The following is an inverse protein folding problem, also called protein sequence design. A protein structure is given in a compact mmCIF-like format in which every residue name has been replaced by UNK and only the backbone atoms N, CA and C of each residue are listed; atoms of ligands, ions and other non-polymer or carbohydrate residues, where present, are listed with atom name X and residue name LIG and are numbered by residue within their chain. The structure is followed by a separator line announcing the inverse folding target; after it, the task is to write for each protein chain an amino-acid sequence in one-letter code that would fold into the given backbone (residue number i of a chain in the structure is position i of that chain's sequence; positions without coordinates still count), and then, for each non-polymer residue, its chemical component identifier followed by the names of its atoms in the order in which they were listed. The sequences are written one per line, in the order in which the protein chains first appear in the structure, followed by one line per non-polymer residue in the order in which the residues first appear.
data_IF_826376200499
#
_entry.id   IF_826376200499
#
_cell.length_a   1.000
_cell.length_b   1.000
_cell.length_c   1.000
_cell.angle_alpha   90.00
_cell.angle_beta   90.00
_cell.angle_gamma   90.00
#
_symmetry.space_group_name_H-M   'P 1'
#
loop_
_entity.id
_entity.type
_entity.pdbx_description
1 polymer ?
#
# COMPACT_ATOMS: atom_id res chain seq x y z
N UNK A 1 21.06 -11.49 -1.25
CA UNK A 1 19.63 -12.71 -2.25
C UNK A 1 18.73 -11.41 -1.84
N UNK A 2 17.99 -11.07 -3.29
CA UNK A 2 16.86 -9.61 -3.39
C UNK A 2 16.01 -10.28 -2.68
N UNK A 3 15.15 -10.17 -1.68
CA UNK A 3 13.69 -10.40 -0.80
C UNK A 3 12.49 -10.27 -1.88
N UNK A 4 12.52 -11.43 -2.29
CA UNK A 4 11.41 -12.35 -3.32
C UNK A 4 10.18 -11.70 -1.90
N UNK A 5 9.98 -11.67 -0.92
CA UNK A 5 8.99 -11.44 -0.22
C UNK A 5 8.41 -9.81 -0.74
N UNK A 6 9.50 -9.37 -0.33
CA UNK A 6 9.14 -7.49 -0.66
C UNK A 6 8.66 -7.60 -1.69
N UNK A 7 9.54 -7.90 -3.05
CA UNK A 7 9.20 -7.79 -4.35
C UNK A 7 7.90 -7.72 -4.66
N UNK A 8 7.39 -9.37 -4.00
CA UNK A 8 5.93 -10.01 -4.68
C UNK A 8 4.76 -9.06 -3.58
N UNK A 9 5.25 -8.04 -2.77
CA UNK A 9 4.67 -7.16 -1.85
C UNK A 9 4.27 -6.14 -2.08
N UNK A 10 5.51 -5.96 -2.98
CA UNK A 10 5.47 -4.27 -3.96
C UNK A 10 4.35 -4.78 -5.00
N UNK A 11 4.84 -5.83 -5.62
CA UNK A 11 4.09 -5.80 -7.50
C UNK A 11 2.42 -6.06 -6.56
N UNK A 12 2.06 -6.54 -5.70
CA UNK A 12 0.53 -6.89 -5.02
C UNK A 12 0.12 -5.68 -4.69
N UNK A 13 0.70 -4.31 -4.37
CA UNK A 13 0.67 -3.37 -3.72
C UNK A 13 0.35 -2.34 -4.91
N UNK A 14 0.73 -2.62 -5.78
CA UNK A 14 1.25 -2.04 -7.81
C UNK A 14 0.05 -2.46 -8.29
N UNK A 15 -0.32 -3.44 -8.31
CA UNK A 15 -1.60 -3.92 -9.35
C UNK A 15 -2.78 -3.72 -8.53
N UNK A 16 -3.03 -3.29 -6.93
CA UNK A 16 -3.78 -2.93 -6.36
C UNK A 16 -4.38 -0.90 -6.78
N UNK A 17 -3.25 -0.73 -6.50
CA UNK A 17 -3.27 0.81 -7.27
C UNK A 17 -3.64 1.22 -8.52
N UNK A 18 -3.48 0.47 -9.45
CA UNK A 18 -3.26 0.49 -10.96
C UNK A 18 -5.03 -0.35 -11.33
N UNK A 19 -5.72 -1.24 -10.51
CA UNK A 19 -7.04 -1.61 -10.61
C UNK A 19 -7.89 -0.72 -10.22
N UNK A 20 -7.78 0.37 -9.05
CA UNK A 20 -8.44 1.52 -8.42
C UNK A 20 -8.66 2.53 -9.26
N UNK A 21 -7.39 3.12 -9.72
CA UNK A 21 -7.01 4.01 -11.05
C UNK A 21 -7.54 3.45 -12.40
N UNK A 22 -7.84 2.34 -12.07
CA UNK A 22 -8.95 2.02 -13.52
C UNK A 22 -10.20 2.25 -13.51
N UNK A 23 -10.69 1.97 -11.86
CA UNK A 23 -11.91 2.04 -11.86
C UNK A 23 -12.37 3.20 -11.62
N UNK A 24 -11.57 4.54 -11.76
CA UNK A 24 -11.97 5.98 -11.30
C UNK A 24 -11.90 6.30 -12.82
N UNK A 25 -13.02 7.64 -12.52
CA UNK A 25 -12.83 8.71 -13.31
C UNK A 25 -11.32 9.81 -12.89
N UNK A 26 -11.13 10.58 -14.40
CA UNK A 26 -9.69 11.05 -14.32
C UNK A 26 -9.74 12.01 -13.57
N UNK A 27 -10.82 12.96 -13.51
CA UNK A 27 -11.25 14.14 -12.61
C UNK A 27 -11.34 13.99 -10.94
N UNK A 28 -11.76 12.86 -10.99
CA UNK A 28 -12.25 12.73 -9.54
C UNK A 28 -11.34 13.04 -8.38
N UNK A 29 -11.64 13.20 -7.36
CA UNK A 29 -10.64 13.75 -6.15
C UNK A 29 -10.42 12.80 -5.21
N UNK A 30 -9.33 12.09 -4.94
CA UNK A 30 -9.77 11.03 -3.81
C UNK A 30 -9.60 11.69 -2.88
N UNK A 31 -10.49 10.60 -1.33
CA UNK A 31 -10.05 11.23 0.05
C UNK A 31 -8.35 10.95 0.28
N UNK A 32 -7.99 11.52 1.30
CA UNK A 32 -7.26 10.83 1.27
C UNK A 32 -7.21 11.13 3.44
N UNK A 33 -7.78 9.96 3.90
CA UNK A 33 -7.87 10.05 5.23
C UNK A 33 -6.67 9.08 5.74
N UNK A 34 -6.12 9.65 6.50
CA UNK A 34 -4.64 9.19 7.18
C UNK A 34 -5.31 8.94 9.15
N UNK A 35 -6.61 9.75 9.30
CA UNK A 35 -6.66 9.42 10.60
C UNK A 35 -7.92 8.03 11.44
N UNK A 36 -8.09 8.23 12.48
CA UNK A 36 -9.16 7.19 12.80
C UNK A 36 -10.54 7.59 12.95
N UNK A 37 -10.65 9.15 12.94
CA UNK A 37 -12.15 9.82 13.32
C UNK A 37 -12.94 9.81 12.79
N UNK A 38 -12.88 9.32 11.28
CA UNK A 38 -13.70 8.97 10.21
C UNK A 38 -14.17 10.32 9.47
N UNK A 39 -13.16 11.11 9.64
CA UNK A 39 -13.48 12.71 8.86
C UNK A 39 -12.22 12.55 7.70
N UNK A 40 -12.42 13.10 6.55
CA UNK A 40 -11.62 13.52 5.91
C UNK A 40 -11.13 14.89 6.07
N UNK A 41 -9.83 14.27 5.45
CA UNK A 41 -9.13 15.47 6.65
C UNK A 41 -8.63 15.75 4.93
N UNK A 42 -8.63 15.37 3.90
CA UNK A 42 -8.16 16.30 2.64
C UNK A 42 -8.50 15.49 1.61
N UNK A 43 -8.13 16.21 0.08
CA UNK A 43 -8.41 15.61 -1.07
C UNK A 43 -7.34 15.47 -2.21
N UNK A 44 -6.75 14.26 -2.74
CA UNK A 44 -5.89 14.73 -4.00
C UNK A 44 -6.42 14.56 -5.48
N UNK A 45 -6.08 14.92 -6.49
CA UNK A 45 -5.78 13.80 -7.43
C UNK A 45 -5.70 12.62 -7.66
N UNK A 46 -6.45 11.79 -8.42
CA UNK A 46 -6.66 10.64 -8.56
C UNK A 46 -5.22 10.10 -8.98
N UNK A 47 -4.11 10.34 -9.53
CA UNK A 47 -3.21 9.48 -10.00
C UNK A 47 -2.43 10.21 -8.37
N UNK A 48 -2.11 11.29 -8.01
CA UNK A 48 -1.49 11.01 -6.71
C UNK A 48 -2.03 10.97 -5.79
N UNK A 49 -3.23 10.29 -5.62
CA UNK A 49 -3.99 9.80 -4.80
C UNK A 49 -3.35 7.93 -4.23
N UNK A 50 -3.49 7.60 -5.70
CA UNK A 50 -3.72 5.86 -6.01
C UNK A 50 -1.95 5.68 -6.01
N UNK A 51 -1.00 6.46 -6.29
CA UNK A 51 0.60 6.54 -6.64
C UNK A 51 1.69 6.54 -5.44
N UNK A 52 0.70 6.80 -4.66
CA UNK A 52 1.17 7.18 -3.17
C UNK A 52 1.50 5.88 -2.55
N UNK A 53 0.97 5.30 -3.19
CA UNK A 53 0.50 4.20 -1.93
C UNK A 53 1.76 3.06 -2.17
N UNK A 54 2.15 2.81 -3.63
CA UNK A 54 3.24 1.72 -4.33
C UNK A 54 4.53 2.25 -4.11
N UNK A 55 4.74 3.92 -3.92
CA UNK A 55 6.01 4.41 -3.08
C UNK A 55 5.94 4.50 -2.51
N UNK A 56 5.03 4.82 -1.01
CA UNK A 56 5.37 4.99 0.29
C UNK A 56 5.92 3.52 0.97
N UNK A 57 4.71 2.18 0.23
CA UNK A 57 4.82 1.06 0.94
C UNK A 57 6.09 -0.08 0.19
N UNK A 58 6.79 1.02 -0.73
CA UNK A 58 7.68 0.09 -1.45
C UNK A 58 8.93 1.25 -0.69
N UNK A 59 9.02 1.68 -0.59
CA UNK A 59 10.07 2.55 0.57
C UNK A 59 10.39 1.79 2.10
N UNK A 60 8.81 1.63 2.37
CA UNK A 60 8.98 0.76 3.61
C UNK A 60 9.50 -0.40 3.69
N UNK A 61 8.84 -1.41 2.66
CA UNK A 61 9.56 -2.88 2.64
C UNK A 61 10.99 -2.61 1.93
N UNK A 62 11.81 -1.71 1.06
CA UNK A 62 12.85 -1.52 0.69
C UNK A 62 13.63 -1.36 2.31
N UNK A 63 13.36 -0.72 3.36
CA UNK A 63 14.56 -0.55 4.28
C UNK A 63 14.10 -1.71 5.08
N UNK A 64 13.16 -2.21 4.93
CA UNK A 64 13.05 -3.43 5.67
C UNK A 64 13.84 -4.40 4.95
N UNK A 65 13.95 -4.95 4.15
CA UNK A 65 14.80 -5.75 3.25
C UNK A 65 16.10 -5.51 3.50
N UNK A 66 16.76 -4.56 3.46
CA UNK A 66 18.00 -3.87 3.84
C UNK A 66 18.69 -3.80 5.25
N UNK A 67 16.93 -4.01 6.35
CA UNK A 67 18.00 -4.16 7.66
C UNK A 67 18.01 -5.64 8.02
N UNK A 68 16.87 -6.87 7.41
CA UNK A 68 16.15 -7.88 7.49
C UNK A 68 16.91 -8.50 6.70
N UNK A 69 17.28 -8.62 5.53
CA UNK A 69 18.11 -9.35 4.94
C UNK A 69 19.42 -9.91 4.61
N UNK A 70 20.03 -9.54 5.98
CA UNK A 70 21.40 -10.32 6.01
C UNK A 70 21.42 -11.93 6.28
N UNK A 71 22.54 -12.82 5.36
CA UNK A 71 22.43 -14.03 4.90
C UNK A 71 22.58 -15.02 6.52
N UNK A 72 22.53 -14.36 7.64
CA UNK A 72 22.53 -15.11 8.76
C UNK A 72 21.09 -14.40 9.69
N UNK A 73 20.06 -14.00 9.16
CA UNK A 73 18.77 -13.83 9.98
C UNK A 73 17.89 -15.21 10.26
N UNK A 74 17.91 -14.98 11.42
CA UNK A 74 16.96 -16.27 11.87
C UNK A 74 16.24 -16.55 11.04
N UNK A 75 15.78 -18.62 11.19
CA UNK A 75 14.08 -18.73 10.89
C UNK A 75 12.62 -17.85 11.23
N UNK A 76 12.82 -17.35 12.30
CA UNK A 76 11.93 -16.48 12.60
C UNK A 76 11.83 -14.92 11.92
N UNK A 77 12.53 -14.56 11.16
CA UNK A 77 12.73 -13.56 10.26
C UNK A 77 11.80 -13.52 9.45
N UNK A 78 11.75 -14.86 8.53
CA UNK A 78 11.32 -15.26 7.67
C UNK A 78 9.77 -14.96 7.80
N UNK A 79 8.83 -15.70 8.86
CA UNK A 79 7.78 -15.20 9.59
C UNK A 79 7.61 -13.56 9.70
N UNK A 80 8.31 -12.70 10.07
CA UNK A 80 8.53 -10.99 10.19
C UNK A 80 8.09 -10.92 8.94
N UNK A 81 8.74 -11.30 8.45
CA UNK A 81 8.71 -11.01 6.52
C UNK A 81 7.49 -10.85 6.06
N UNK A 82 6.71 -12.18 5.98
CA UNK A 82 5.63 -12.31 5.58
C UNK A 82 4.65 -11.64 6.41
N UNK A 83 4.78 -11.74 7.20
CA UNK A 83 3.59 -10.95 8.38
C UNK A 83 3.47 -9.33 7.72
N UNK A 84 5.24 -8.99 7.73
CA UNK A 84 4.96 -7.47 7.64
C UNK A 84 4.93 -7.23 6.43
N UNK A 85 4.99 -7.42 5.03
CA UNK A 85 4.07 -7.95 3.50
C UNK A 85 2.95 -8.40 3.41
N UNK A 86 2.45 -8.73 4.21
CA UNK A 86 0.94 -8.55 4.70
C UNK A 86 0.03 -7.56 4.88
N UNK A 87 0.45 -7.23 6.29
CA UNK A 87 0.26 -5.78 6.66
C UNK A 87 -0.10 -5.13 5.78
N UNK A 88 1.01 -4.98 4.88
CA UNK A 88 1.13 -3.07 4.01
C UNK A 88 0.43 -3.86 2.79
N UNK A 89 0.26 -4.60 2.28
CA UNK A 89 -0.30 -5.34 0.86
C UNK A 89 -2.31 -4.83 1.77
N UNK A 90 -2.12 -5.43 2.85
CA UNK A 90 -3.65 -5.03 3.42
C UNK A 90 -4.25 -3.82 3.90
N UNK A 91 -2.94 -3.24 4.88
CA UNK A 91 -3.30 -1.58 4.51
C UNK A 91 -3.41 -0.86 3.62
N UNK A 92 -2.53 -1.03 2.38
CA UNK A 92 -2.74 -0.83 1.01
C UNK A 92 -3.94 -0.61 0.52
N UNK A 93 -5.02 -2.20 0.98
CA UNK A 93 -6.16 -2.41 0.05
C UNK A 93 -7.38 -1.33 0.71
N UNK A 94 -7.34 -1.62 1.97
CA UNK A 94 -8.00 -1.14 3.02
C UNK A 94 -8.21 0.49 2.88
N UNK A 95 -7.32 1.10 2.51
CA UNK A 95 -7.22 2.60 2.09
C UNK A 95 -7.72 2.88 1.09
N UNK A 96 -7.47 1.90 -0.26
CA UNK A 96 -8.32 2.48 -1.58
C UNK A 96 -9.54 1.47 -1.19
N UNK A 97 -9.63 1.08 -1.10
CA UNK A 97 -11.20 0.28 -0.47
C UNK A 97 -12.32 1.56 0.10
N UNK A 98 -11.52 1.80 1.14
CA UNK A 98 -12.27 2.83 2.10
C UNK A 98 -12.47 4.45 1.27
N UNK A 99 -11.77 4.41 0.55
CA UNK A 99 -11.66 5.78 -0.13
C UNK A 99 -12.15 5.83 -1.33
N UNK A 100 -12.25 4.33 -2.31
CA UNK A 100 -13.43 4.56 -3.12
C UNK A 100 -14.48 3.93 -2.95
N UNK A 101 -14.86 3.64 -2.00
CA UNK A 101 -16.56 3.78 -1.42
C UNK A 101 -17.07 4.88 -0.96
N UNK A 102 -16.02 6.16 -0.52
CA UNK A 102 -16.53 7.39 -0.24
C UNK A 102 -16.76 8.04 -1.47
N UNK A 103 -15.96 7.86 -2.97
CA UNK A 103 -16.58 7.83 -3.74
C UNK A 103 -17.50 7.63 -5.06
N UNK A 104 -18.54 6.80 -4.14
CA UNK A 104 -19.65 6.64 -4.62
C UNK A 104 -20.31 5.94 -3.42
N UNK A 105 -20.77 7.20 -3.13
CA UNK A 105 -21.97 7.03 -2.33
C UNK A 105 -23.59 6.34 -2.77
N UNK A 106 -23.61 5.00 -2.50
CA UNK A 106 -25.01 4.49 -2.68
C UNK A 106 -25.70 4.85 -1.43
#
# INVERSE_FOLDING_TARGET
MADIIAVLAWCAILALALSYRKRSAADVRWPMQWGFDGKLAWYAKRDLAVFFHPVFFGFMLACFAARVGTAEAPQDWIAIRIMTAGVFVLSCWLHLRFASRQLSPT
#
